data_IF_811935231633
#
_entry.id   IF_811935231633
#
_cell.length_a   1.000
_cell.length_b   1.000
_cell.length_c   1.000
_cell.angle_alpha   90.00
_cell.angle_beta   90.00
_cell.angle_gamma   90.00
#
_symmetry.space_group_name_H-M   'P 1'
#
loop_
_entity.id
_entity.type
_entity.pdbx_description
1 polymer ?
#
# COMPACT_ATOMS: atom_id res chain seq x y z
N UNK A 1 32.49 28.61 -32.18
CA UNK A 1 32.21 27.94 -30.79
C UNK A 1 30.79 27.68 -29.76
N UNK A 2 30.19 29.09 -30.46
CA UNK A 2 28.60 28.53 -29.72
C UNK A 2 28.32 26.94 -30.43
N UNK A 3 28.29 26.75 -31.86
CA UNK A 3 27.84 25.69 -32.67
C UNK A 3 28.26 23.83 -31.85
N UNK A 4 29.28 24.06 -31.27
CA UNK A 4 30.35 23.23 -30.75
C UNK A 4 29.49 23.19 -29.29
N UNK A 5 29.36 23.60 -28.52
CA UNK A 5 28.50 23.86 -27.15
C UNK A 5 26.90 23.72 -27.69
N UNK A 6 26.22 24.10 -28.12
CA UNK A 6 25.04 23.77 -28.69
C UNK A 6 25.20 22.27 -29.48
N UNK A 7 25.56 22.03 -29.93
CA UNK A 7 25.99 20.37 -30.35
C UNK A 7 25.96 19.27 -29.53
N UNK A 8 27.63 19.73 -28.31
CA UNK A 8 27.54 18.77 -27.23
C UNK A 8 26.06 18.81 -26.42
N UNK A 9 25.52 19.90 -26.04
CA UNK A 9 24.57 20.26 -25.58
C UNK A 9 22.91 19.27 -25.57
N UNK A 10 23.01 19.64 -27.01
CA UNK A 10 21.94 18.67 -27.54
C UNK A 10 22.48 17.35 -27.81
N UNK A 11 23.23 17.05 -27.97
CA UNK A 11 23.50 15.04 -27.90
C UNK A 11 23.49 14.77 -26.01
N UNK A 12 23.72 16.03 -25.22
CA UNK A 12 23.72 15.85 -23.84
C UNK A 12 21.68 15.72 -23.48
N UNK A 13 21.42 16.30 -24.06
CA UNK A 13 19.84 16.64 -23.14
C UNK A 13 18.82 15.72 -24.42
N UNK A 14 19.76 15.01 -25.51
CA UNK A 14 18.65 13.67 -26.32
C UNK A 14 19.22 12.58 -25.05
N UNK A 15 20.10 12.43 -24.78
CA UNK A 15 20.71 11.58 -23.56
C UNK A 15 20.02 11.42 -22.57
N UNK A 16 19.26 12.39 -22.11
CA UNK A 16 19.13 13.02 -20.34
C UNK A 16 17.87 12.26 -20.19
N UNK A 17 16.42 11.92 -20.60
CA UNK A 17 15.69 11.38 -20.73
C UNK A 17 15.80 9.91 -20.91
N UNK A 18 16.75 9.25 -21.29
CA UNK A 18 16.89 7.96 -21.49
C UNK A 18 17.90 7.50 -19.69
N UNK A 19 18.91 8.36 -19.34
CA UNK A 19 19.70 8.65 -18.40
C UNK A 19 18.27 8.50 -17.16
N UNK A 20 17.60 9.40 -17.33
CA UNK A 20 16.61 9.42 -16.31
C UNK A 20 15.85 7.81 -16.30
N UNK A 21 14.95 7.67 -17.77
CA UNK A 21 14.37 6.39 -17.48
C UNK A 21 15.22 5.43 -17.11
N UNK A 22 16.52 5.23 -17.45
CA UNK A 22 17.20 3.95 -17.01
C UNK A 22 17.68 4.14 -15.38
N UNK A 23 17.28 5.38 -14.58
CA UNK A 23 17.32 5.18 -13.27
C UNK A 23 15.96 4.80 -12.63
N UNK A 24 14.54 5.33 -13.47
CA UNK A 24 13.66 5.03 -12.74
C UNK A 24 13.28 3.58 -12.93
N UNK A 25 13.62 3.28 -14.19
CA UNK A 25 12.66 1.82 -14.27
C UNK A 25 13.67 0.99 -14.98
N UNK A 26 13.77 -0.59 -14.46
CA UNK A 26 13.82 -1.59 -14.87
C UNK A 26 14.44 -1.86 -16.11
N UNK A 27 15.49 -2.55 -16.61
CA UNK A 27 16.08 -3.17 -17.83
C UNK A 27 14.37 -3.87 -18.52
N UNK A 28 14.05 -4.93 -17.65
CA UNK A 28 12.72 -5.57 -18.03
C UNK A 28 11.58 -4.62 -18.30
N UNK A 29 11.60 -3.81 -17.30
CA UNK A 29 10.17 -2.75 -17.20
C UNK A 29 10.37 -1.76 -18.35
N UNK A 30 11.57 -1.29 -18.90
CA UNK A 30 12.14 -0.85 -20.46
C UNK A 30 11.53 -1.53 -21.74
N UNK A 31 11.81 -1.87 -21.53
CA UNK A 31 11.73 -3.51 -23.06
C UNK A 31 10.75 -3.89 -23.14
N UNK A 32 9.44 -4.28 -21.42
CA UNK A 32 8.03 -4.73 -21.88
C UNK A 32 6.57 -3.79 -21.79
N UNK A 33 7.29 -2.21 -21.16
CA UNK A 33 5.92 -1.64 -20.98
C UNK A 33 6.14 -0.55 -22.01
N UNK A 34 6.34 -0.10 -23.09
CA UNK A 34 6.46 0.65 -24.08
C UNK A 34 5.39 2.08 -24.18
N UNK A 35 4.45 1.94 -23.88
CA UNK A 35 3.28 3.11 -23.70
C UNK A 35 4.13 3.78 -22.38
N UNK A 36 3.83 3.12 -21.33
CA UNK A 36 4.67 3.73 -20.05
C UNK A 36 5.76 4.47 -20.05
N UNK A 37 6.70 3.94 -20.70
CA UNK A 37 8.32 4.54 -20.58
C UNK A 37 8.24 5.94 -21.90
N UNK A 38 7.25 5.74 -23.15
CA UNK A 38 6.89 7.02 -24.01
C UNK A 38 6.64 7.83 -23.44
N UNK A 39 5.46 7.47 -22.80
CA UNK A 39 4.56 8.73 -22.05
C UNK A 39 5.70 9.52 -21.17
N UNK A 40 6.39 9.07 -20.44
CA UNK A 40 7.58 9.34 -19.69
C UNK A 40 8.40 10.53 -20.28
N UNK A 41 9.15 9.52 -21.05
CA UNK A 41 10.18 10.02 -22.40
C UNK A 41 9.73 11.51 -22.66
N UNK A 42 8.55 11.60 -23.29
CA UNK A 42 7.61 12.59 -24.33
C UNK A 42 7.83 13.59 -22.63
N UNK A 43 7.21 13.31 -21.60
CA UNK A 43 6.79 14.58 -20.43
C UNK A 43 8.54 14.91 -20.27
N UNK A 44 9.12 13.93 -20.22
CA UNK A 44 10.56 14.63 -19.94
C UNK A 44 11.09 15.61 -20.72
N UNK A 45 11.08 15.66 -22.03
CA UNK A 45 11.34 16.29 -23.01
C UNK A 45 10.53 17.75 -23.43
N UNK A 46 9.48 16.82 -23.18
CA UNK A 46 8.28 18.34 -23.73
C UNK A 46 7.81 19.29 -22.78
N UNK A 47 7.41 18.76 -21.05
CA UNK A 47 7.01 19.58 -20.45
C UNK A 47 7.85 19.65 -19.06
N UNK A 48 9.02 19.53 -19.05
CA UNK A 48 10.43 19.90 -18.64
C UNK A 48 11.21 20.73 -19.03
N UNK A 49 11.78 21.99 -17.48
CA UNK A 49 12.93 22.58 -18.37
C UNK A 49 14.07 21.91 -18.77
N UNK A 50 14.44 21.57 -19.55
CA UNK A 50 15.78 20.62 -19.61
C UNK A 50 17.06 21.19 -19.05
N UNK A 51 17.31 22.70 -18.37
CA UNK A 51 18.71 23.30 -18.25
C UNK A 51 18.70 23.27 -16.71
N UNK A 52 17.25 23.35 -16.13
CA UNK A 52 17.05 22.99 -14.75
C UNK A 52 17.31 21.46 -14.83
N UNK A 53 16.54 20.38 -15.21
CA UNK A 53 16.88 19.17 -15.09
C UNK A 53 18.23 18.60 -15.15
N UNK A 54 18.53 19.42 -16.23
CA UNK A 54 20.00 18.79 -16.19
C UNK A 54 21.09 19.38 -14.88
N UNK A 55 20.47 20.58 -14.27
CA UNK A 55 21.39 20.63 -13.06
C UNK A 55 21.03 20.20 -12.10
N UNK A 56 19.60 19.67 -11.54
CA UNK A 56 19.21 18.79 -10.91
C UNK A 56 20.11 17.37 -10.82
N UNK A 57 19.82 16.67 -11.95
CA UNK A 57 20.48 15.37 -12.35
C UNK A 57 22.06 15.34 -11.61
N UNK A 58 22.67 16.30 -12.31
CA UNK A 58 24.22 16.49 -11.54
C UNK A 58 24.37 16.87 -10.47
N UNK A 59 23.56 17.41 -9.97
CA UNK A 59 23.24 17.88 -7.98
C UNK A 59 22.79 15.80 -7.78
N UNK A 60 22.04 15.19 -8.03
CA UNK A 60 21.83 14.34 -7.63
C UNK A 60 23.37 13.35 -7.78
N UNK A 61 23.80 12.99 -9.32
CA UNK A 61 24.65 12.54 -9.32
C UNK A 61 26.22 12.68 -8.36
N UNK A 62 26.29 13.98 -8.01
CA UNK A 62 27.17 14.35 -6.71
C UNK A 62 27.13 14.01 -5.58
N UNK A 63 26.14 13.60 -5.36
CA UNK A 63 25.51 13.61 -4.12
C UNK A 63 26.30 12.65 -2.98
N UNK A 64 26.63 13.29 -1.32
CA UNK A 64 27.51 12.49 -0.53
C UNK A 64 26.40 11.37 -0.09
N UNK A 65 27.84 10.79 0.50
CA UNK A 65 26.95 9.67 1.39
C UNK A 65 25.95 9.73 2.62
N UNK A 66 24.78 9.62 2.79
CA UNK A 66 24.28 9.39 4.21
C UNK A 66 24.88 8.61 5.19
N UNK A 67 25.59 9.88 6.23
CA UNK A 67 26.13 9.20 7.55
C UNK A 67 25.32 8.57 8.47
N UNK A 68 24.69 7.59 8.21
CA UNK A 68 23.19 7.02 8.94
C UNK A 68 24.03 5.65 9.75
N UNK A 69 23.65 5.60 10.62
CA UNK A 69 24.25 4.44 11.17
C UNK A 69 23.00 3.33 12.15
N UNK A 70 22.99 2.48 11.53
CA UNK A 70 22.01 1.66 13.17
C UNK A 70 22.46 1.76 14.10
N UNK A 71 21.55 2.20 15.36
CA UNK A 71 21.80 2.49 16.87
C UNK A 71 22.17 1.31 16.98
N UNK A 72 22.89 0.84 18.14
CA UNK A 72 23.34 -0.48 18.87
C UNK A 72 23.08 0.43 20.29
N UNK A 73 22.57 -0.53 21.38
CA UNK A 73 22.80 -0.37 22.78
C UNK A 73 24.01 0.28 23.45
N UNK A 74 24.42 1.22 23.88
CA UNK A 74 25.01 2.16 24.47
C UNK A 74 26.25 2.56 23.66
N UNK A 75 25.76 2.45 22.10
CA UNK A 75 26.90 3.36 21.29
C UNK A 75 26.06 4.66 20.66
N UNK A 76 26.29 5.80 21.07
CA UNK A 76 25.44 6.86 19.97
C UNK A 76 25.61 6.95 18.60
N UNK A 77 25.27 6.93 17.51
CA UNK A 77 24.90 6.99 16.06
C UNK A 77 24.10 8.29 15.74
N UNK A 78 24.29 8.79 15.07
CA UNK A 78 22.96 9.65 13.78
C UNK A 78 22.74 8.67 12.72
N UNK A 79 21.40 9.14 13.28
CA UNK A 79 20.40 8.31 12.64
C UNK A 79 18.87 8.66 12.37
N UNK A 80 18.03 8.60 11.55
CA UNK A 80 16.45 9.34 11.54
C UNK A 80 16.02 9.07 13.00
N UNK A 81 15.22 10.24 13.50
CA UNK A 81 14.63 10.76 14.68
C UNK A 81 13.08 10.64 14.56
N UNK A 82 12.62 10.12 13.39
CA UNK A 82 11.63 9.51 12.71
C UNK A 82 10.73 8.05 12.83
N UNK A 83 9.20 7.83 12.54
CA UNK A 83 8.58 6.84 11.61
C UNK A 83 9.35 6.50 10.56
N UNK A 84 9.78 5.44 9.59
CA UNK A 84 10.24 5.58 8.73
C UNK A 84 9.30 4.29 7.84
N UNK A 85 9.11 4.52 6.41
CA UNK A 85 8.70 3.97 5.56
C UNK A 85 9.38 3.97 4.25
N UNK A 86 10.09 2.74 4.27
CA UNK A 86 10.87 2.31 3.07
C UNK A 86 9.92 1.40 1.90
N UNK A 87 9.96 1.93 0.80
CA UNK A 87 8.92 1.19 -0.59
C UNK A 87 9.94 0.98 -1.39
N UNK A 88 9.61 0.04 -1.94
CA UNK A 88 10.35 -0.40 -3.13
C UNK A 88 9.90 -1.56 -4.29
N UNK A 89 9.97 -1.49 -5.46
CA UNK A 89 9.41 -2.63 -6.13
C UNK A 89 10.40 -3.90 -5.86
N UNK A 90 9.93 -5.04 -6.10
CA UNK A 90 10.46 -5.91 -6.14
C UNK A 90 11.94 -6.47 -7.65
N UNK A 91 11.25 -5.34 -8.76
CA UNK A 91 12.58 -5.22 -9.69
C UNK A 91 12.63 -4.00 -9.97
N UNK A 92 12.47 -3.22 -9.30
CA UNK A 92 12.92 -1.39 -9.49
C UNK A 92 14.46 -1.92 -9.18
N UNK A 93 15.52 -1.17 -10.19
CA UNK A 93 17.02 -0.90 -10.11
C UNK A 93 17.31 -0.24 -8.82
N UNK A 94 16.42 -0.25 -7.85
CA UNK A 94 17.05 0.30 -6.52
C UNK A 94 16.95 -0.42 -5.06
N UNK A 95 16.42 -1.89 -5.41
CA UNK A 95 16.21 -2.64 -4.53
C UNK A 95 17.61 -2.59 -3.52
N UNK A 96 18.62 -3.01 -4.19
CA UNK A 96 20.13 -3.20 -3.18
C UNK A 96 19.81 -1.79 -2.41
N UNK A 97 19.77 -0.88 -2.65
CA UNK A 97 20.09 0.52 -2.07
C UNK A 97 19.22 0.96 -1.38
N UNK A 98 17.82 0.19 -1.14
CA UNK A 98 16.83 0.30 -0.19
C UNK A 98 17.06 -0.55 0.94
N UNK A 99 17.61 -1.79 0.54
CA UNK A 99 17.87 -2.56 1.50
C UNK A 99 19.02 -2.16 2.36
N UNK A 100 19.90 -1.76 1.57
CA UNK A 100 21.08 -1.31 2.30
C UNK A 100 21.32 0.07 2.90
N UNK A 101 19.93 1.40 2.58
CA UNK A 101 19.42 2.37 3.74
C UNK A 101 18.33 1.61 4.55
N UNK A 102 17.60 0.55 4.58
CA UNK A 102 16.93 -0.42 5.89
C UNK A 102 17.87 -0.97 6.80
N UNK A 103 19.35 -1.40 6.19
CA UNK A 103 20.63 -1.93 7.17
C UNK A 103 20.83 -0.72 8.61
N UNK A 104 21.32 0.07 7.95
CA UNK A 104 21.78 1.78 8.27
C UNK A 104 20.80 1.93 9.38
N UNK A 105 19.12 2.14 9.51
CA UNK A 105 17.62 2.49 10.06
C UNK A 105 17.96 1.92 11.16
N UNK A 106 16.94 2.05 12.59
CA UNK A 106 16.57 1.93 13.54
C UNK A 106 15.38 1.21 13.11
N UNK A 107 15.75 -0.42 13.37
CA UNK A 107 14.53 -1.44 12.96
C UNK A 107 13.04 -1.24 13.83
N UNK A 108 13.10 -0.83 14.89
CA UNK A 108 12.01 -0.21 15.65
C UNK A 108 10.94 0.94 15.27
N UNK A 109 11.49 1.42 14.64
CA UNK A 109 11.13 2.69 13.71
C UNK A 109 10.77 3.00 12.41
N UNK A 110 11.35 1.47 11.91
CA UNK A 110 11.94 1.56 9.98
C UNK A 110 10.75 0.36 9.61
N UNK A 111 10.15 0.58 8.29
CA UNK A 111 9.24 -0.47 7.79
C UNK A 111 9.90 -0.69 6.61
N UNK A 112 10.44 -1.81 5.91
CA UNK A 112 10.86 -2.03 4.62
C UNK A 112 9.60 -2.65 4.11
N UNK A 113 8.85 -2.07 2.85
CA UNK A 113 7.47 -2.77 2.44
C UNK A 113 8.60 -2.57 0.92
N UNK A 114 8.73 -3.84 0.57
CA UNK A 114 9.14 -4.46 -0.84
C UNK A 114 7.71 -5.48 -1.86
N UNK A 115 7.83 -4.14 -2.40
CA UNK A 115 6.05 -4.75 -3.44
C UNK A 115 5.89 -5.60 -4.72
N UNK A 116 5.65 -6.61 -3.91
CA UNK A 116 5.41 -7.61 -5.43
C UNK A 116 5.12 -7.21 -6.95
N UNK A 117 5.32 -7.50 -8.32
CA UNK A 117 5.17 -7.63 -9.35
C UNK A 117 5.48 -6.02 -9.53
N UNK A 118 5.83 -5.21 -8.96
CA UNK A 118 6.15 -3.52 -9.38
C UNK A 118 7.74 -3.79 -10.01
N UNK A 119 7.93 -2.83 -10.42
CA UNK A 119 8.79 -2.19 -10.93
C UNK A 119 9.64 -1.16 -10.35
N UNK A 120 10.27 0.05 -11.12
CA UNK A 120 10.56 1.16 -11.07
C UNK A 120 9.80 2.21 -9.67
N UNK A 121 8.39 2.27 -10.40
CA UNK A 121 7.79 3.42 -9.91
C UNK A 121 6.35 2.60 -9.13
N UNK A 122 6.53 2.23 -7.50
CA UNK A 122 5.03 1.46 -7.49
C UNK A 122 3.96 2.37 -7.02
N UNK A 123 3.82 4.06 -7.05
CA UNK A 123 2.82 5.31 -7.51
C UNK A 123 2.48 4.76 -8.85
N UNK A 124 3.00 4.77 -9.73
CA UNK A 124 2.37 4.16 -11.36
C UNK A 124 1.79 2.94 -11.25
N UNK A 125 2.25 1.54 -10.76
CA UNK A 125 2.46 0.56 -11.19
C UNK A 125 1.30 0.11 -10.14
N UNK A 126 1.52 0.53 -8.81
CA UNK A 126 0.43 0.29 -7.81
C UNK A 126 -0.33 0.62 -7.14
N UNK A 127 -0.71 2.04 -7.18
CA UNK A 127 -1.24 3.19 -6.64
C UNK A 127 -2.12 2.43 -5.40
N UNK A 128 -3.29 1.43 -5.54
CA UNK A 128 -4.15 1.41 -4.36
C UNK A 128 -3.21 0.46 -3.22
N UNK A 129 -2.06 -0.63 -4.11
CA UNK A 129 -1.72 -0.84 -2.78
C UNK A 129 -0.91 0.06 -1.84
N UNK A 130 -0.06 0.92 -3.24
CA UNK A 130 0.75 1.83 -1.57
C UNK A 130 0.11 2.89 -0.87
N UNK A 131 -1.55 3.11 -1.67
CA UNK A 131 -2.22 3.94 -0.70
C UNK A 131 -2.64 3.06 0.44
N UNK A 132 -2.64 1.96 0.47
CA UNK A 132 -2.96 0.99 1.13
C UNK A 132 -1.85 1.17 2.43
N UNK A 133 -0.75 0.77 2.64
CA UNK A 133 0.01 1.29 3.13
C UNK A 133 0.75 2.47 3.67
N UNK A 134 0.41 3.34 3.18
CA UNK A 134 0.32 4.70 3.56
C UNK A 134 -0.28 5.22 4.88
N UNK A 135 -1.96 4.63 4.59
CA UNK A 135 -2.59 4.26 5.49
C UNK A 135 -2.21 3.89 6.54
N UNK A 136 -1.93 2.56 6.86
CA UNK A 136 -1.44 1.69 7.97
C UNK A 136 -0.25 2.62 8.48
N UNK A 137 0.38 3.09 7.67
CA UNK A 137 2.43 3.75 8.02
C UNK A 137 1.48 5.58 9.16
N UNK A 138 0.18 6.03 8.37
CA UNK A 138 -0.41 6.74 8.94
C UNK A 138 -1.18 6.74 10.31
N UNK A 139 -1.64 5.88 10.38
CA UNK A 139 -2.32 4.95 11.64
C UNK A 139 -1.59 4.70 12.42
N UNK A 140 -0.42 4.06 12.12
CA UNK A 140 0.53 3.70 13.09
C UNK A 140 1.39 4.97 14.17
N UNK A 141 1.25 6.00 13.03
CA UNK A 141 1.37 7.36 13.90
C UNK A 141 -0.01 7.97 14.77
N UNK A 142 -0.54 7.52 15.20
CA UNK A 142 -1.91 8.15 15.78
C UNK A 142 -2.93 8.95 14.77
N UNK A 143 -2.76 9.04 13.72
CA UNK A 143 -3.29 10.10 12.66
C UNK A 143 -4.81 8.69 12.00
N UNK A 144 -5.55 8.95 11.94
CA UNK A 144 -6.61 8.94 11.00
C UNK A 144 -7.21 7.56 11.57
N UNK A 145 -7.73 7.35 13.04
CA UNK A 145 -8.02 6.21 13.71
C UNK A 145 -9.09 5.72 12.77
N UNK A 146 -10.06 6.76 12.54
CA UNK A 146 -11.71 6.39 11.88
C UNK A 146 -11.35 5.59 10.52
N UNK A 147 -10.33 5.62 9.84
CA UNK A 147 -9.83 5.19 8.50
C UNK A 147 -10.19 3.51 8.42
N UNK A 148 -11.17 3.46 7.94
CA UNK A 148 -11.79 1.32 8.13
C UNK A 148 -10.40 1.00 7.71
N UNK A 149 -10.43 -0.55 8.11
CA UNK A 149 -9.25 -1.19 8.36
C UNK A 149 -9.87 -2.41 6.54
N UNK A 150 -9.63 -1.78 5.49
CA UNK A 150 -9.99 -2.71 4.21
C UNK A 150 -10.52 -3.91 4.41
N UNK A 151 -9.06 -4.69 4.82
CA UNK A 151 -8.89 -6.24 5.28
C UNK A 151 -9.65 -6.34 6.29
N UNK A 152 -9.91 -6.07 7.40
CA UNK A 152 -10.88 -6.12 8.91
C UNK A 152 -12.35 -6.00 8.44
N UNK A 153 -12.50 -5.03 7.50
CA UNK A 153 -14.06 -5.18 7.04
C UNK A 153 -14.84 -6.06 6.46
N UNK A 154 -14.27 -7.22 5.35
CA UNK A 154 -14.38 -8.00 4.73
C UNK A 154 -13.90 -9.16 5.44
N UNK A 155 -14.15 -9.31 6.67
CA UNK A 155 -13.78 -10.66 7.39
C UNK A 155 -14.90 -10.46 8.50
N UNK A 156 -15.54 -9.55 8.46
CA UNK A 156 -17.11 -10.06 9.59
C UNK A 156 -18.02 -10.67 8.55
N UNK A 157 -18.17 -12.34 8.78
CA UNK A 157 -18.46 -12.94 8.12
C UNK A 157 -19.74 -12.74 9.36
N UNK A 158 -21.11 -12.54 8.83
CA UNK A 158 -22.49 -12.08 9.62
C UNK A 158 -23.21 -13.35 9.94
N UNK A 159 -21.79 -13.38 10.89
CA UNK A 159 -23.06 -14.46 12.13
C UNK A 159 -23.94 -14.03 12.75
N UNK A 160 -24.86 -13.94 11.94
CA UNK A 160 -26.55 -13.47 12.42
C UNK A 160 -26.88 -14.26 13.91
N UNK A 161 -26.32 -13.32 14.78
CA UNK A 161 -26.85 -13.21 16.35
C UNK A 161 -28.54 -12.88 16.03
N UNK A 162 -29.67 -14.04 16.59
CA UNK A 162 -31.05 -13.95 16.75
C UNK A 162 -31.63 -12.36 17.59
N UNK A 163 -32.56 -11.80 16.23
CA UNK A 163 -32.85 -11.15 17.06
C UNK A 163 -34.54 -11.28 16.97
N UNK A 164 -35.01 -12.34 18.29
CA UNK A 164 -36.28 -12.34 18.35
C UNK A 164 -36.49 -12.65 19.85
N UNK A 165 -36.50 -11.39 20.91
CA UNK A 165 -37.02 -11.28 22.00
C UNK A 165 -38.27 -10.56 22.28
N UNK A 166 -39.27 -11.18 21.92
CA UNK A 166 -40.72 -10.11 21.88
C UNK A 166 -41.07 -10.53 23.19
N UNK A 167 -40.88 -9.35 24.09
CA UNK A 167 -41.49 -8.96 25.37
C UNK A 167 -42.55 -10.41 25.79
N UNK A 168 -42.18 -10.50 26.99
CA UNK A 168 -42.80 -11.29 27.97
C UNK A 168 -42.74 -10.80 29.40
N UNK A 169 -44.09 -10.33 29.88
CA UNK A 169 -44.82 -9.60 31.16
C UNK A 169 -44.79 -11.33 31.90
N UNK A 170 -43.93 -10.85 33.34
CA UNK A 170 -44.79 -11.37 34.35
C UNK A 170 -43.22 -11.68 35.67
N UNK A 171 -43.90 -10.73 36.64
CA UNK A 171 -43.46 -10.82 37.84
C UNK A 171 -42.33 -10.99 38.73
N UNK A 172 -42.22 -10.58 39.91
CA UNK A 172 -41.47 -11.22 41.53
C UNK A 172 -40.50 -11.82 41.79
N UNK A 173 -39.73 -10.91 42.55
CA UNK A 173 -39.09 -10.82 43.77
C UNK A 173 -38.41 -11.90 44.38
N UNK A 174 -37.29 -11.49 44.60
CA UNK A 174 -36.77 -12.26 46.21
C UNK A 174 -35.66 -12.98 46.07
N UNK A 175 -34.88 -12.63 47.10
CA UNK A 175 -33.42 -12.72 47.21
C UNK A 175 -32.80 -14.24 48.09
N UNK A 176 -31.50 -14.55 47.40
CA UNK A 176 -31.60 -15.77 48.30
C UNK A 176 -29.84 -16.58 47.97
N UNK A 177 -29.10 -16.16 48.86
CA UNK A 177 -27.59 -16.56 48.91
C UNK A 177 -28.04 -18.51 49.01
N UNK A 178 -27.24 -19.34 48.88
CA UNK A 178 -27.31 -20.48 48.82
C UNK A 178 -26.04 -21.09 48.34
N UNK A 179 -24.79 -21.37 48.70
CA UNK A 179 -23.85 -22.51 49.18
C UNK A 179 -24.09 -24.30 49.43
N UNK A 180 -23.59 -24.83 48.36
CA UNK A 180 -22.94 -25.91 48.45
C UNK A 180 -22.79 -27.18 47.68
N UNK A 181 -22.00 -27.31 47.10
CA UNK A 181 -21.42 -28.74 47.12
C UNK A 181 -22.28 -30.01 46.73
N UNK A 182 -21.89 -30.41 46.22
CA UNK A 182 -21.27 -32.01 46.43
C UNK A 182 -21.06 -33.20 44.73
N UNK A 183 -19.99 -33.78 44.82
CA UNK A 183 -19.69 -34.90 43.73
C UNK A 183 -20.74 -36.20 43.53
N UNK A 184 -20.61 -36.98 42.32
CA UNK A 184 -20.65 -38.44 43.10
C UNK A 184 -21.17 -38.96 41.03
N UNK A 185 -19.71 -39.23 40.36
CA UNK A 185 -19.61 -40.43 39.96
C UNK A 185 -20.15 -41.92 39.40
N UNK A 186 -20.39 -41.95 38.67
CA UNK A 186 -20.72 -43.17 37.60
C UNK A 186 -20.78 -43.69 36.07
N UNK A 187 -19.74 -44.50 36.08
CA UNK A 187 -19.73 -44.89 34.86
C UNK A 187 -21.02 -45.84 34.04
N UNK A 188 -19.99 -45.57 32.24
CA UNK A 188 -21.19 -46.80 31.77
C UNK A 188 -21.43 -46.04 30.53
N UNK A 189 -21.77 -46.27 29.07
CA UNK A 189 -21.66 -47.34 28.45
C UNK A 189 -21.61 -46.91 26.85
N UNK A 190 -20.40 -48.24 26.14
CA UNK A 190 -20.14 -48.17 24.53
C UNK A 190 -21.26 -48.35 23.48
N UNK A 191 -21.22 -47.46 22.43
CA UNK A 191 -22.17 -48.48 20.89
C UNK A 191 -21.86 -47.17 19.96
N UNK A 192 -21.11 -46.97 19.51
CA UNK A 192 -20.71 -48.12 18.26
C UNK A 192 -21.91 -47.80 17.41
N UNK A 193 -22.62 -47.51 16.18
CA UNK A 193 -21.12 -47.07 14.94
C UNK A 193 -22.11 -47.00 13.59
N UNK A 194 -21.33 -46.16 12.92
CA UNK A 194 -21.66 -46.75 11.07
C UNK A 194 -23.13 -46.23 10.47
N UNK A 195 -23.31 -45.46 9.59
CA UNK A 195 -22.68 -45.34 8.17
C UNK A 195 -23.37 -44.88 7.34
N UNK A 196 -23.33 -44.07 6.40
CA UNK A 196 -23.83 -43.22 5.09
C UNK A 196 -23.21 -42.13 4.35
N UNK A 197 -22.12 -42.74 3.30
CA UNK A 197 -21.63 -41.67 2.27
C UNK A 197 -23.13 -41.44 1.35
N UNK A 198 -23.09 -40.25 0.53
CA UNK A 198 -23.41 -40.15 -0.87
C UNK A 198 -24.42 -38.74 -1.48
N UNK A 199 -23.11 -38.13 -2.27
CA UNK A 199 -23.29 -37.28 -3.48
C UNK A 199 -23.61 -36.16 -3.43
N UNK A 200 -22.99 -34.85 -3.40
CA UNK A 200 -23.56 -34.40 -4.30
C UNK A 200 -24.61 -34.05 -5.47
N UNK A 201 -25.48 -33.05 -5.14
CA UNK A 201 -26.26 -32.10 -6.42
C UNK A 201 -26.16 -30.69 -5.97
N UNK A 202 -25.28 -30.48 -7.39
CA UNK A 202 -24.99 -28.78 -8.03
C UNK A 202 -26.76 -28.68 -8.60
N UNK A 203 -27.24 -27.32 -7.58
CA UNK A 203 -27.97 -26.69 -8.76
C UNK A 203 -28.16 -25.21 -9.31
N UNK A 204 -27.79 -24.69 -10.24
CA UNK A 204 -27.78 -23.48 -10.75
C UNK A 204 -29.00 -22.82 -10.22
N UNK A 205 -28.62 -21.27 -10.10
CA UNK A 205 -29.93 -20.24 -9.77
C UNK A 205 -29.08 -19.09 -10.33
N UNK A 206 -28.64 -18.75 -11.40
CA UNK A 206 -29.17 -17.80 -12.49
C UNK A 206 -29.95 -16.22 -11.56
N UNK A 207 -29.53 -15.61 -11.68
CA UNK A 207 -29.46 -14.34 -11.00
C UNK A 207 -29.14 -13.06 -11.89
N UNK A 208 -29.73 -12.77 -13.18
CA UNK A 208 -30.22 -12.18 -14.34
C UNK A 208 -30.47 -10.84 -13.62
N UNK A 209 -29.43 -10.29 -13.86
CA UNK A 209 -28.96 -8.35 -13.42
C UNK A 209 -29.72 -7.74 -14.51
N UNK A 210 -30.91 -6.85 -15.28
CA UNK A 210 -31.36 -5.71 -15.52
C UNK A 210 -30.47 -5.03 -15.73
N UNK A 211 -29.88 -4.20 -16.98
CA UNK A 211 -29.41 -3.20 -17.50
C UNK A 211 -30.55 -2.83 -17.79
N UNK A 212 -30.78 -1.13 -17.14
CA UNK A 212 -31.14 0.01 -17.66
C UNK A 212 -30.04 1.15 -18.40
N UNK A 213 -30.19 1.34 -19.23
CA UNK A 213 -29.33 2.48 -19.77
C UNK A 213 -29.74 3.73 -19.92
N UNK A 214 -29.09 4.78 -19.13
CA UNK A 214 -29.41 5.85 -19.69
C UNK A 214 -28.42 7.18 -19.77
N UNK A 215 -28.43 7.67 -20.98
CA UNK A 215 -27.63 8.69 -21.85
C UNK A 215 -27.59 10.21 -20.98
N UNK A 216 -25.70 10.38 -20.92
CA UNK A 216 -25.44 11.50 -21.18
C UNK A 216 -26.44 12.89 -21.09
N UNK A 217 -25.72 13.87 -20.17
CA UNK A 217 -25.48 15.75 -20.89
C UNK A 217 -24.76 16.19 -19.86
N UNK A 218 -23.73 16.58 -20.39
CA UNK A 218 -23.17 17.49 -19.88
C UNK A 218 -23.42 18.67 -19.61
N UNK A 219 -22.42 19.50 -18.62
CA UNK A 219 -21.94 20.78 -18.47
C UNK A 219 -21.03 21.16 -17.46
N UNK A 220 -19.76 21.42 -17.99
CA UNK A 220 -19.26 23.06 -17.10
C UNK A 220 -18.39 22.86 -15.95
N UNK A 221 -17.54 22.65 -15.85
CA UNK A 221 -16.16 23.11 -15.70
C UNK A 221 -16.84 24.33 -14.06
N UNK A 222 -15.65 24.29 -13.23
CA UNK A 222 -15.24 25.16 -12.46
C UNK A 222 -14.34 24.58 -11.53
N UNK A 223 -12.89 24.55 -11.63
CA UNK A 223 -11.65 24.69 -10.85
C UNK A 223 -11.46 25.23 -9.79
N UNK A 224 -11.03 24.68 -8.70
CA UNK A 224 -11.00 25.60 -7.58
C UNK A 224 -9.10 25.93 -7.29
N UNK A 225 -9.10 27.24 -7.01
CA UNK A 225 -8.18 28.09 -7.05
C UNK A 225 -7.25 27.58 -5.88
N UNK A 226 -5.72 27.68 -6.45
CA UNK A 226 -4.20 27.14 -5.53
C UNK A 226 -4.73 28.54 -4.56
N UNK A 227 -4.13 28.10 -3.36
CA UNK A 227 -3.65 28.68 -1.80
C UNK A 227 -2.18 28.92 -1.80
N UNK A 228 -2.04 30.28 -2.23
CA UNK A 228 -0.93 30.90 -1.59
C UNK A 228 -0.34 31.33 -0.03
N UNK A 229 0.98 30.30 0.56
CA UNK A 229 1.46 30.28 1.25
C UNK A 229 2.89 31.33 1.34
N UNK A 230 2.65 32.40 2.15
CA UNK A 230 3.62 33.42 1.94
C UNK A 230 4.54 33.24 3.43
N UNK A 231 5.71 32.98 2.87
CA UNK A 231 7.26 32.70 3.41
C UNK A 231 7.10 34.26 4.56
#
# INVERSE_FOLDING_TARGET
YLDNLAIQISGWTNALPDMVISHLFGKEEIHSNHDLIHTYRQHITNDMNQTNLHLFVNSYNSRRDLEIERPVPGISVVTLQCPVLLVVGDSSPAVDAVVECNSKLDPTRTTLLKMADCGGLPQVSQPAKLAEAFKYFVQGMGYMPSASMTRLMRSRTASGSSITSLEGQRSRSHTGEGTRSRSHTGEGTRSRSHTGDGARNRSHTDTRIELTPNSASNTEQSSPKSMEVSC
#
